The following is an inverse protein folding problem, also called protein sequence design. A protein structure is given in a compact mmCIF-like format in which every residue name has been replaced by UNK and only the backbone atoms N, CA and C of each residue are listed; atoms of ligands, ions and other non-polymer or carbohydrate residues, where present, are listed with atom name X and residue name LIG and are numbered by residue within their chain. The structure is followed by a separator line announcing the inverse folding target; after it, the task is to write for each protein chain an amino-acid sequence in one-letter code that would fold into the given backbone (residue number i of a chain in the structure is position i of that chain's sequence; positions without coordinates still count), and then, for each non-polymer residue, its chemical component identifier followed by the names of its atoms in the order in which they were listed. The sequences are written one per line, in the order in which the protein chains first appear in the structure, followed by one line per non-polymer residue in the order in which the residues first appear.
data_IF_695146523661
#
_entry.id   IF_695146523661
#
_cell.length_a   1.000
_cell.length_b   1.000
_cell.length_c   1.000
_cell.angle_alpha   90.00
_cell.angle_beta   90.00
_cell.angle_gamma   90.00
#
_symmetry.space_group_name_H-M   'P 1'
#
loop_
_entity.id
_entity.type
_entity.pdbx_description
1 polymer ?
#
# COMPACT_ATOMS: atom_id res chain seq x y z
N UNK A 1 21.84 21.41 -16.64
CA UNK A 1 20.84 22.20 -16.08
C UNK A 1 20.58 22.44 -14.99
N UNK A 2 20.39 22.93 -14.32
CA UNK A 2 20.23 23.26 -12.90
C UNK A 2 18.77 22.63 -12.76
N UNK A 3 19.22 21.99 -11.64
CA UNK A 3 18.40 21.15 -10.23
C UNK A 3 17.53 21.93 -9.61
N UNK A 4 16.10 22.19 -10.07
CA UNK A 4 15.67 23.23 -9.29
C UNK A 4 15.29 22.60 -8.08
N UNK A 5 16.34 22.79 -6.73
CA UNK A 5 15.95 22.73 -5.38
C UNK A 5 14.53 23.46 -5.17
N UNK A 6 13.12 22.88 -5.02
CA UNK A 6 12.15 23.19 -4.32
C UNK A 6 12.85 22.90 -3.05
N UNK A 7 12.92 23.59 -2.30
CA UNK A 7 13.27 23.61 -0.42
C UNK A 7 11.49 23.38 -0.24
N UNK A 8 11.68 21.98 -0.13
CA UNK A 8 10.34 21.50 0.88
C UNK A 8 10.94 21.31 2.17
N UNK A 9 10.53 21.90 2.87
CA UNK A 9 10.94 21.82 4.46
C UNK A 9 10.78 20.69 4.49
N UNK A 10 12.68 20.06 5.25
CA UNK A 10 12.83 19.03 5.52
C UNK A 10 12.15 18.42 6.78
N UNK A 11 10.67 17.93 6.79
CA UNK A 11 9.92 17.41 7.65
C UNK A 11 10.88 15.79 8.21
N UNK A 12 12.05 16.23 8.88
CA UNK A 12 12.99 14.83 9.22
C UNK A 12 11.56 13.98 9.71
N UNK A 13 11.01 12.54 9.58
CA UNK A 13 10.35 12.22 10.63
C UNK A 13 11.12 11.25 11.43
N UNK A 14 10.41 11.16 12.78
CA UNK A 14 10.48 10.54 13.78
C UNK A 14 10.14 8.95 14.07
N UNK A 15 9.89 8.01 14.23
CA UNK A 15 9.18 7.53 15.15
C UNK A 15 8.74 7.47 16.65
N UNK A 16 7.62 6.92 16.32
CA UNK A 16 7.19 7.44 18.02
C UNK A 16 7.70 6.92 19.55
N UNK A 17 8.12 7.69 19.95
CA UNK A 17 9.12 8.03 21.30
C UNK A 17 9.44 6.36 21.85
N UNK A 18 10.23 6.41 22.06
CA UNK A 18 10.87 4.53 22.09
C UNK A 18 10.92 3.30 21.39
N UNK A 19 10.59 4.13 20.10
CA UNK A 19 10.43 3.05 19.23
C UNK A 19 11.64 2.95 18.23
N UNK A 20 12.21 2.12 17.62
CA UNK A 20 13.18 1.74 16.89
C UNK A 20 13.23 1.04 15.60
N UNK A 21 12.33 0.46 15.33
CA UNK A 21 12.27 -0.48 14.12
C UNK A 21 10.92 -0.21 13.40
N UNK A 22 10.73 -0.32 12.05
CA UNK A 22 9.27 0.12 11.22
C UNK A 22 8.84 -1.07 10.55
N UNK A 23 8.03 -1.43 10.78
CA UNK A 23 7.74 -2.65 9.13
C UNK A 23 6.27 -1.76 8.57
N UNK A 24 6.82 -1.24 7.20
CA UNK A 24 5.88 -0.31 6.82
C UNK A 24 4.96 -1.53 5.42
N UNK A 25 3.57 -2.15 5.98
CA UNK A 25 2.49 -2.57 4.67
C UNK A 25 2.35 -1.84 3.56
N UNK A 26 2.76 -2.14 2.22
CA UNK A 26 2.22 -2.04 1.22
C UNK A 26 1.99 -2.83 -0.02
N UNK A 27 1.31 -1.58 -0.39
CA UNK A 27 0.33 -2.27 -1.59
C UNK A 27 0.23 -2.20 -3.34
N UNK A 28 1.55 -1.23 -3.80
CA UNK A 28 1.42 -0.43 -5.00
C UNK A 28 2.67 0.46 -4.67
N UNK A 29 3.95 0.59 -5.80
CA UNK A 29 4.59 1.59 -5.61
C UNK A 29 4.36 2.81 -5.56
N UNK A 30 3.30 3.08 -6.63
CA UNK A 30 3.24 4.70 -6.53
C UNK A 30 2.69 5.40 -5.12
N UNK A 31 1.96 4.35 -4.40
CA UNK A 31 1.38 4.97 -3.30
C UNK A 31 2.48 5.00 -2.23
N UNK A 32 3.90 4.21 -2.20
CA UNK A 32 4.70 4.16 -1.30
C UNK A 32 5.98 4.58 -1.25
N UNK A 33 6.39 4.93 -2.78
CA UNK A 33 7.57 5.42 -3.17
C UNK A 33 7.82 6.82 -1.94
N UNK A 34 7.39 8.11 -2.62
CA UNK A 34 7.52 8.74 -1.56
C UNK A 34 7.79 8.65 -0.11
N UNK A 35 6.92 7.71 0.54
CA UNK A 35 6.79 7.06 1.96
C UNK A 35 8.28 6.26 1.96
N UNK A 36 9.27 5.70 1.16
CA UNK A 36 10.33 5.12 1.35
C UNK A 36 11.40 6.16 1.16
N UNK A 37 11.32 7.36 0.38
CA UNK A 37 12.60 8.12 0.06
C UNK A 37 12.47 8.46 1.73
N UNK A 38 11.21 9.61 1.84
CA UNK A 38 11.56 9.98 3.11
C UNK A 38 11.69 9.20 4.76
N UNK A 39 11.25 8.27 4.87
CA UNK A 39 12.05 7.48 5.78
C UNK A 39 13.81 7.33 5.75
N UNK A 40 13.98 6.74 4.31
CA UNK A 40 15.22 6.69 4.29
C UNK A 40 15.98 8.16 4.57
N UNK A 41 15.38 9.13 3.83
CA UNK A 41 16.57 10.33 4.38
C UNK A 41 16.39 10.75 5.69
N UNK A 42 15.41 10.25 6.56
CA UNK A 42 15.23 10.34 7.93
C UNK A 42 16.51 9.58 8.67
N UNK A 43 16.63 8.11 7.95
CA UNK A 43 17.26 7.04 8.95
C UNK A 43 16.51 6.60 9.55
N UNK A 44 15.68 6.19 9.25
CA UNK A 44 14.68 5.52 9.87
C UNK A 44 14.99 4.11 9.64
N UNK A 45 14.93 3.33 10.52
CA UNK A 45 14.94 1.16 10.14
C UNK A 45 13.95 1.22 9.77
N UNK A 46 13.64 0.56 8.80
CA UNK A 46 12.53 0.20 8.51
C UNK A 46 12.47 -0.85 7.22
N UNK A 47 11.52 -1.98 7.04
CA UNK A 47 11.53 -2.64 5.99
C UNK A 47 10.25 -2.81 5.55
N UNK A 48 9.61 -3.06 4.02
CA UNK A 48 8.54 -3.13 3.26
C UNK A 48 8.30 -4.76 3.65
N UNK A 49 6.44 -4.43 3.82
CA UNK A 49 6.11 -6.11 3.88
C UNK A 49 4.58 -5.98 3.12
N UNK A 50 4.60 -6.42 1.94
CA UNK A 50 3.81 -7.03 0.82
C UNK A 50 2.70 -8.23 1.32
N UNK A 51 1.77 -7.36 1.59
CA UNK A 51 0.77 -8.78 2.07
C UNK A 51 -0.89 -8.56 1.45
N UNK A 52 -1.21 -8.57 0.23
CA UNK A 52 -2.63 -8.51 -0.51
C UNK A 52 -3.07 -9.09 -1.31
N UNK A 53 -3.60 -10.39 -0.57
CA UNK A 53 -4.58 -11.65 -0.85
C UNK A 53 -5.98 -10.75 -1.81
N UNK A 54 -6.06 -9.37 -1.04
CA UNK A 54 -7.11 -8.69 -2.37
C UNK A 54 -6.75 -8.08 -3.36
N UNK A 55 -5.57 -8.19 -3.99
CA UNK A 55 -5.16 -7.92 -5.42
C UNK A 55 -5.59 -8.88 -6.58
N UNK A 56 -6.77 -8.57 -7.27
CA UNK A 56 -7.25 -9.66 -8.00
C UNK A 56 -7.10 -9.10 -9.62
N UNK A 57 -7.14 -10.10 -10.77
CA UNK A 57 -6.35 -11.20 -10.89
C UNK A 57 -4.90 -11.52 -10.31
N UNK A 58 -4.39 -12.24 -10.42
CA UNK A 58 -2.99 -12.88 -9.86
C UNK A 58 -1.96 -11.71 -10.66
N UNK A 59 -2.40 -11.83 -12.11
CA UNK A 59 -1.09 -10.85 -12.57
C UNK A 59 -1.32 -9.19 -12.17
N UNK A 60 -2.30 -8.63 -11.74
CA UNK A 60 -2.38 -7.61 -11.29
C UNK A 60 -1.26 -7.51 -9.97
N UNK A 61 -1.63 -8.15 -9.26
CA UNK A 61 -1.12 -8.52 -8.03
C UNK A 61 0.63 -8.74 -8.18
N UNK A 62 0.89 -9.45 -9.58
CA UNK A 62 2.59 -9.60 -9.42
C UNK A 62 3.23 -8.31 -9.88
N UNK A 63 2.04 -7.93 -10.95
CA UNK A 63 3.05 -6.41 -11.29
C UNK A 63 2.83 -5.45 -10.13
N UNK A 64 2.50 -5.64 -9.15
CA UNK A 64 2.38 -4.43 -8.13
C UNK A 64 3.67 -4.99 -7.05
N UNK A 65 3.17 -6.07 -6.76
CA UNK A 65 4.91 -7.38 -6.30
C UNK A 65 6.06 -6.42 -6.99
N UNK A 66 6.29 -6.84 -7.91
CA UNK A 66 7.53 -6.77 -8.97
C UNK A 66 7.77 -5.08 -8.90
N UNK A 67 6.84 -4.41 -8.84
CA UNK A 67 7.54 -3.36 -8.79
C UNK A 67 7.24 -2.25 -7.96
N UNK A 68 6.84 -2.72 -6.77
CA UNK A 68 7.64 -2.64 -5.16
C UNK A 68 8.74 -3.39 -5.09
N UNK A 69 9.32 -4.49 -5.44
CA UNK A 69 10.36 -4.81 -4.89
C UNK A 69 11.50 -4.22 -5.71
N UNK A 70 11.28 -3.90 -7.16
CA UNK A 70 12.21 -3.20 -7.94
C UNK A 70 12.67 -1.61 -7.02
N UNK A 71 11.54 -0.90 -6.58
CA UNK A 71 11.84 0.44 -6.10
C UNK A 71 12.88 -0.08 -4.85
N UNK A 72 12.36 -0.96 -4.20
CA UNK A 72 12.44 -1.59 -2.72
C UNK A 72 14.38 -1.12 -3.23
N UNK A 73 14.63 -2.39 -3.77
CA UNK A 73 15.60 -3.01 -4.41
C UNK A 73 16.84 -1.33 -4.93
N UNK A 74 16.38 -0.77 -5.38
CA UNK A 74 16.79 0.50 -6.23
C UNK A 74 17.21 1.60 -5.02
N UNK A 75 16.78 1.58 -3.67
CA UNK A 75 16.65 2.15 -2.80
C UNK A 75 17.62 1.76 -1.62
N UNK A 76 18.24 0.03 -1.29
CA UNK A 76 18.52 -0.83 -0.70
C UNK A 76 18.03 -0.95 0.50
N UNK A 77 16.31 -1.60 0.22
CA UNK A 77 15.44 -1.30 1.63
C UNK A 77 14.70 -2.86 1.63
N UNK A 78 15.09 -3.42 2.55
CA UNK A 78 14.36 -4.59 2.76
C UNK A 78 12.78 -5.01 2.31
N UNK A 79 13.20 -6.04 1.13
CA UNK A 79 11.37 -6.00 1.26
C UNK A 79 10.91 -7.54 1.45
N UNK A 80 10.13 -7.50 2.21
CA UNK A 80 9.74 -9.15 3.17
C UNK A 80 8.37 -9.64 1.85
N UNK A 81 8.68 -10.51 1.25
CA UNK A 81 7.33 -11.33 0.32
C UNK A 81 6.93 -11.67 1.33
N UNK A 82 5.33 -11.76 1.93
CA UNK A 82 4.53 -12.15 2.35
C UNK A 82 3.80 -13.35 1.64
N UNK A 83 4.00 -13.32 1.07
CA UNK A 83 2.93 -14.11 0.44
C UNK A 83 3.14 -15.58 -0.26
N UNK A 84 3.17 -16.68 1.11
CA UNK A 84 3.73 -17.81 0.90
C UNK A 84 2.69 -18.50 0.43
N UNK A 85 1.91 -18.49 0.01
CA UNK A 85 0.61 -18.76 -0.87
C UNK A 85 -0.54 -18.04 -0.94
N UNK A 86 -0.60 -17.63 -2.37
CA UNK A 86 -1.07 -16.60 -2.58
C UNK A 86 -2.67 -16.97 -2.95
N UNK A 87 -2.80 -18.16 -3.41
CA UNK A 87 -4.39 -18.83 -3.77
C UNK A 87 -5.35 -19.44 -2.27
N UNK A 88 -4.13 -19.84 -1.46
CA UNK A 88 -4.87 -20.08 -0.02
C UNK A 88 -5.01 -18.46 0.61
N UNK A 89 -4.34 -17.48 0.47
CA UNK A 89 -4.53 -16.06 1.40
C UNK A 89 -5.47 -15.72 0.71
N UNK A 90 -5.77 -15.65 -0.72
CA UNK A 90 -7.15 -15.05 -1.29
C UNK A 90 -7.95 -15.93 -0.89
N UNK A 91 -8.40 -17.15 -0.74
CA UNK A 91 -9.55 -17.93 -0.47
C UNK A 91 -9.77 -17.53 1.05
N UNK A 92 -8.88 -17.24 1.68
CA UNK A 92 -9.14 -16.75 3.40
C UNK A 92 -10.00 -15.70 3.19
N UNK A 93 -9.26 -14.56 2.42
CA UNK A 93 -9.85 -13.39 2.32
C UNK A 93 -11.28 -13.40 1.67
N UNK A 94 -11.14 -13.96 0.98
CA UNK A 94 -13.02 -14.24 0.23
C UNK A 94 -13.89 -14.74 1.32
N UNK A 95 -13.15 -15.90 1.68
CA UNK A 95 -13.97 -16.02 3.11
C UNK A 95 -14.43 -15.63 4.38
N UNK A 96 -13.61 -14.40 4.79
CA UNK A 96 -13.29 -13.79 5.53
C UNK A 96 -14.93 -12.40 5.27
N UNK A 97 -14.73 -11.79 4.06
CA UNK A 97 -15.38 -11.00 3.92
C UNK A 97 -17.18 -11.80 3.14
N UNK A 98 -17.13 -12.73 2.96
CA UNK A 98 -18.31 -13.29 2.80
C UNK A 98 -19.76 -12.73 3.00
N UNK A 99 -20.70 -12.76 2.56
CA UNK A 99 -21.74 -11.98 2.41
C UNK A 99 -21.81 -10.51 2.23
N UNK A 100 -20.27 -9.77 1.74
CA UNK A 100 -20.13 -8.86 1.75
C UNK A 100 -20.05 -8.11 0.26
N UNK A 101 -20.37 -8.95 -1.07
CA UNK A 101 -19.81 -8.39 -2.02
C UNK A 101 -20.82 -7.35 -2.11
N UNK A 102 -21.68 -6.51 -1.93
CA UNK A 102 -22.78 -5.37 -2.33
C UNK A 102 -22.27 -4.21 -1.57
N UNK A 103 -21.37 -4.69 -0.40
CA UNK A 103 -21.24 -3.30 0.20
C UNK A 103 -20.16 -2.29 -0.58
N UNK A 104 -20.56 -0.69 -0.12
CA UNK A 104 -19.83 0.22 -0.83
C UNK A 104 -18.39 -0.07 -0.80
N UNK A 105 -17.54 0.57 -1.61
CA UNK A 105 -15.99 1.22 -0.94
C UNK A 105 -16.31 2.02 -0.04
N UNK A 106 -15.12 1.91 0.96
CA UNK A 106 -14.71 2.21 2.27
C UNK A 106 -15.70 1.80 3.29
N UNK A 107 -17.22 0.83 2.97
CA UNK A 107 -17.76 0.39 3.88
C UNK A 107 -17.40 -0.94 4.83
N UNK A 108 -17.92 -1.64 5.29
CA UNK A 108 -17.68 -2.64 6.07
C UNK A 108 -16.82 -3.94 5.46
N UNK A 109 -17.07 -4.05 4.42
CA UNK A 109 -16.00 -5.23 3.69
C UNK A 109 -14.60 -4.44 3.09
N UNK A 110 -14.62 -3.21 3.19
CA UNK A 110 -12.95 -2.42 3.12
C UNK A 110 -12.08 -2.66 4.68
N UNK A 111 -12.94 -2.26 5.74
CA UNK A 111 -12.63 -2.64 7.09
C UNK A 111 -11.81 -4.10 7.00
N UNK A 112 -12.79 -4.90 6.59
CA UNK A 112 -12.62 -6.36 7.02
C UNK A 112 -11.04 -6.74 5.86
N UNK A 113 -10.89 -6.14 4.77
CA UNK A 113 -10.08 -6.14 4.24
C UNK A 113 -8.80 -5.61 4.71
N UNK A 114 -9.01 -4.59 5.49
CA UNK A 114 -7.67 -4.10 6.04
C UNK A 114 -7.11 -4.29 7.29
N UNK A 115 -8.40 -4.99 8.07
CA UNK A 115 -8.05 -5.74 9.51
C UNK A 115 -7.16 -7.16 8.96
N UNK A 116 -7.52 -8.10 7.98
CA UNK A 116 -6.77 -9.05 7.44
C UNK A 116 -5.38 -8.85 7.57
N UNK A 117 -5.10 -7.87 6.66
CA UNK A 117 -3.84 -7.40 6.08
C UNK A 117 -3.13 -6.57 7.67
N UNK A 118 -3.60 -5.99 7.87
CA UNK A 118 -2.77 -5.20 9.26
C UNK A 118 -2.88 -6.34 10.37
N UNK A 119 -3.79 -7.36 10.86
CA UNK A 119 -3.53 -7.98 11.47
C UNK A 119 -2.20 -9.18 10.97
N UNK A 120 -2.00 -9.64 9.52
CA UNK A 120 -0.81 -10.61 9.51
C UNK A 120 0.57 -9.05 9.42
N UNK A 121 0.13 -8.35 9.48
CA UNK A 121 1.48 -7.23 9.53
C UNK A 121 1.85 -7.36 10.57
N UNK A 122 0.80 -7.15 11.94
CA UNK A 122 1.38 -7.12 13.19
C UNK A 122 1.91 -8.40 13.72
N UNK A 123 1.63 -9.06 13.75
CA UNK A 123 1.70 -10.69 13.63
C UNK A 123 3.32 -11.01 13.35
N UNK A 124 3.83 -10.58 11.83
CA UNK A 124 4.87 -10.96 11.62
C UNK A 124 6.09 -9.61 12.06
N UNK A 125 5.27 -8.41 12.45
CA UNK A 125 6.35 -7.14 13.16
C UNK A 125 6.66 -8.01 14.29
N UNK A 126 5.86 -8.53 15.17
CA UNK A 126 6.18 -9.06 16.81
C UNK A 126 7.34 -10.61 16.64
N UNK A 127 6.68 -11.23 15.60
CA UNK A 127 7.50 -12.65 15.64
C UNK A 127 9.07 -11.83 15.20
N UNK A 128 9.47 -11.23 14.33
CA UNK A 128 10.52 -10.43 13.91
C UNK A 128 11.29 -9.04 14.40
N UNK A 129 11.06 -8.89 15.71
CA UNK A 129 11.48 -7.86 16.32
C UNK A 129 10.86 -6.75 16.00
N UNK A 130 10.19 -6.05 15.16
CA UNK A 130 9.63 -4.39 14.53
C UNK A 130 8.67 -3.87 15.85
N UNK A 131 8.78 -2.87 16.28
CA UNK A 131 8.06 -2.15 16.94
C UNK A 131 7.00 -1.22 16.67
N UNK A 132 7.04 -1.03 15.66
CA UNK A 132 6.37 -0.13 14.81
C UNK A 132 5.64 -0.74 13.32
N UNK A 133 4.01 -0.41 13.33
CA UNK A 133 3.94 -0.90 12.02
C UNK A 133 3.14 0.38 11.88
N UNK A 134 2.95 0.66 10.13
CA UNK A 134 2.24 2.02 9.34
C UNK A 134 1.85 0.91 8.13
N UNK A 135 1.31 1.88 7.31
CA UNK A 135 0.67 1.72 6.16
C UNK A 135 0.83 2.74 5.11
N UNK A 136 1.40 2.34 3.79
CA UNK A 136 1.37 3.08 2.38
C UNK A 136 -0.27 3.27 2.38
N UNK A 137 -1.52 2.87 2.35
CA UNK A 137 -2.73 3.00 2.19
C UNK A 137 -2.51 4.13 2.29
N UNK A 138 -2.73 5.11 3.87
CA UNK A 138 -3.65 6.12 3.90
C UNK A 138 -2.73 7.12 2.79
N UNK A 139 -2.27 7.62 1.98
CA UNK A 139 -1.62 8.26 0.69
C UNK A 139 -2.88 8.80 0.23
N UNK A 140 -2.92 7.17 -0.51
CA UNK A 140 -4.70 7.20 -1.11
C UNK A 140 -5.64 8.45 -0.76
N UNK A 141 -5.58 9.22 -1.60
CA UNK A 141 -6.99 9.89 -1.53
C UNK A 141 -8.44 9.26 -1.71
N UNK A 142 -8.61 8.29 -2.40
CA UNK A 142 -9.56 7.55 -2.54
C UNK A 142 -9.78 6.58 -1.21
N UNK A 143 -8.79 6.56 -0.44
CA UNK A 143 -9.20 5.66 1.09
C UNK A 143 -9.51 6.40 2.33
N UNK A 144 -10.22 6.06 2.89
CA UNK A 144 -10.69 6.73 4.31
C UNK A 144 -9.63 6.67 5.24
N UNK A 145 -9.14 7.68 5.64
CA UNK A 145 -7.65 7.19 6.51
C UNK A 145 -7.93 6.82 7.94
N UNK A 146 -8.93 7.79 8.67
CA UNK A 146 -9.20 7.12 9.98
C UNK A 146 -10.01 5.68 9.87
N UNK A 147 -10.64 5.34 8.55
CA UNK A 147 -11.13 3.40 8.55
C UNK A 147 -9.42 2.60 8.53
N UNK A 148 -8.78 3.28 7.87
CA UNK A 148 -7.57 2.57 7.75
C UNK A 148 -6.87 2.67 9.24
N UNK A 149 -6.81 3.71 9.65
CA UNK A 149 -6.06 4.09 10.94
C UNK A 149 -6.47 3.10 11.81
N UNK A 150 -8.18 2.85 12.27
CA UNK A 150 -8.61 2.27 13.32
C UNK A 150 -8.35 0.84 12.71
N UNK A 151 -8.29 0.39 11.88
CA UNK A 151 -7.57 -1.54 11.55
C UNK A 151 -6.32 -1.18 12.09
N UNK A 152 -5.33 -0.36 11.69
CA UNK A 152 -4.09 -0.39 12.50
C UNK A 152 -3.99 -0.53 13.66
N UNK A 153 -4.46 0.13 14.54
CA UNK A 153 -4.38 0.27 15.72
C UNK A 153 -5.18 -0.91 16.40
N UNK A 154 -6.03 -1.53 15.90
CA UNK A 154 -6.70 -2.82 16.62
C UNK A 154 -5.69 -3.87 16.00
N UNK A 155 -5.40 -3.86 15.24
CA UNK A 155 -4.48 -4.58 14.54
C UNK A 155 -3.21 -4.75 15.52
N UNK A 156 -2.77 -3.77 16.25
CA UNK A 156 -1.62 -3.44 17.02
C UNK A 156 -1.68 -3.72 18.53
N UNK A 157 -3.00 -3.94 19.05
CA UNK A 157 -3.52 -3.69 20.59
C UNK A 157 -3.12 -4.69 21.43
N UNK A 158 -3.44 -5.83 20.84
CA UNK A 158 -3.02 -6.65 21.18
C UNK A 158 -1.65 -7.07 21.50
N UNK A 159 -0.35 -6.40 21.27
CA UNK A 159 0.54 -6.60 21.13
C UNK A 159 1.50 -5.33 22.33
N UNK A 160 1.58 -5.33 23.42
CA UNK A 160 2.02 -4.62 24.34
C UNK A 160 3.45 -3.28 23.93
N UNK A 161 4.41 -4.13 23.12
CA UNK A 161 5.29 -3.68 22.41
C UNK A 161 4.94 -3.11 20.87
N UNK A 162 3.99 -3.21 20.82
CA UNK A 162 3.72 -2.90 19.27
C UNK A 162 2.61 -1.49 18.91
N UNK A 163 3.19 -0.84 18.44
CA UNK A 163 2.28 0.37 17.85
C UNK A 163 2.35 0.47 16.44
N UNK A 164 0.75 0.83 16.14
CA UNK A 164 0.53 1.40 14.61
C UNK A 164 0.85 2.64 14.47
N UNK A 165 1.82 3.67 13.88
CA UNK A 165 2.00 4.42 13.22
C UNK A 165 1.37 5.63 12.47
N UNK A 166 0.07 6.16 13.29
CA UNK A 166 -1.05 6.96 12.33
C UNK A 166 -0.78 8.34 11.62
N UNK A 167 0.52 8.13 10.90
CA UNK A 167 1.40 9.20 10.38
C UNK A 167 0.22 9.73 9.03
N UNK A 168 -0.06 11.05 8.88
CA UNK A 168 -0.77 11.23 7.45
C UNK A 168 0.23 11.95 6.62
N UNK A 169 0.42 10.37 5.51
CA UNK A 169 1.47 10.61 4.68
C UNK A 169 1.01 11.51 3.35
N UNK A 170 -0.13 12.12 3.12
CA UNK A 170 -0.55 13.50 2.50
C UNK A 170 -0.14 14.72 3.11
N UNK A 171 0.36 14.50 4.49
CA UNK A 171 0.72 16.47 4.57
C UNK A 171 2.28 16.06 4.34
N UNK A 172 2.49 17.44 4.43
CA UNK A 172 4.09 18.03 4.37
C UNK A 172 4.54 17.73 2.59
N UNK A 173 3.54 17.86 1.68
CA UNK A 173 3.74 17.63 0.25
C UNK A 173 3.68 16.43 0.09
N UNK A 174 3.63 15.14 0.60
CA UNK A 174 3.49 13.69 0.21
C UNK A 174 3.07 13.65 -0.54
N UNK A 175 1.06 13.92 -1.11
CA UNK A 175 0.77 13.89 -2.39
C UNK A 175 1.14 14.40 -3.62
N UNK A 176 1.67 15.46 -3.23
CA UNK A 176 2.35 16.13 -4.94
C UNK A 176 3.41 15.59 -5.30
N UNK A 177 5.00 14.67 -3.99
CA UNK A 177 5.93 14.21 -3.85
C UNK A 177 5.53 12.89 -5.19
N UNK A 178 4.32 12.36 -4.22
CA UNK A 178 3.93 10.35 -5.09
C UNK A 178 3.57 10.80 -6.48
N UNK A 179 2.55 11.82 -6.69
CA UNK A 179 2.51 11.96 -8.06
C UNK A 179 3.81 12.35 -8.89
N UNK A 180 4.83 13.06 -8.65
CA UNK A 180 5.80 13.29 -9.12
C UNK A 180 6.77 12.61 -9.31
N UNK A 181 7.05 11.79 -8.69
CA UNK A 181 7.56 10.27 -8.26
C UNK A 181 7.28 9.40 -8.98
N UNK A 182 5.94 8.94 -9.68
CA UNK A 182 5.33 7.94 -10.27
C UNK A 182 5.89 8.34 -11.47
N UNK A 183 5.61 9.87 -11.90
CA UNK A 183 6.55 9.89 -13.21
C UNK A 183 7.68 9.50 -13.40
N UNK A 184 8.71 10.19 -12.94
CA UNK A 184 9.68 10.08 -12.79
C UNK A 184 10.86 8.27 -12.79
N UNK A 185 9.68 7.54 -11.90
CA UNK A 185 10.04 6.33 -11.53
C UNK A 185 8.81 5.66 -13.01
N UNK A 186 8.23 6.23 -13.78
CA UNK A 186 7.78 5.22 -14.57
C UNK A 186 6.50 4.47 -14.43
N UNK A 187 6.56 4.43 -12.72
CA UNK A 187 5.29 3.70 -12.07
C UNK A 187 4.43 3.11 -12.85
N UNK A 188 3.81 1.99 -12.69
CA UNK A 188 2.50 1.01 -13.36
C UNK A 188 1.02 2.24 -12.05
N UNK A 189 0.55 2.72 -13.19
CA UNK A 189 -0.60 3.14 -12.40
C UNK A 189 -2.18 2.60 -12.63
N UNK A 190 -2.04 1.76 -11.52
CA UNK A 190 -2.94 1.56 -10.76
C UNK A 190 -4.64 1.96 -11.03
N UNK A 191 -5.90 1.48 -11.76
CA UNK A 191 -7.22 2.01 -12.35
C UNK A 191 -7.95 1.94 -10.76
N UNK A 192 -7.84 0.81 -10.43
CA UNK A 192 -8.75 0.46 -9.35
C UNK A 192 -8.35 0.16 -8.04
N UNK A 193 -8.75 -0.18 -7.13
CA UNK A 193 -8.14 -0.85 -5.48
C UNK A 193 -7.45 -1.55 -5.45
N UNK A 194 -7.75 -2.76 -6.39
CA UNK A 194 -6.93 -4.27 -6.51
C UNK A 194 -7.85 -5.42 -6.32
N UNK A 195 -8.90 -5.05 -4.99
CA UNK A 195 -9.96 -6.44 -5.22
C UNK A 195 -11.27 -6.17 -6.60
N UNK A 196 -11.55 -7.67 -7.00
CA UNK A 196 -12.81 -7.79 -7.39
C UNK A 196 -13.88 -6.83 -7.67
N UNK A 197 -14.29 -6.61 -6.25
CA UNK A 197 -15.43 -5.77 -6.14
C UNK A 197 -14.88 -4.33 -6.69
N UNK A 198 -14.08 -3.83 -6.70
CA UNK A 198 -13.57 -2.82 -6.89
C UNK A 198 -13.64 -2.28 -8.49
N UNK A 199 -12.83 -3.34 -9.25
CA UNK A 199 -13.04 -3.53 -10.29
C UNK A 199 -14.09 -3.97 -10.95
N UNK A 200 -15.15 -4.52 -10.47
CA UNK A 200 -16.62 -4.23 -10.53
C UNK A 200 -17.51 -3.30 -10.79
N UNK A 201 -17.03 -2.76 -9.64
CA UNK A 201 -17.65 -1.08 -9.49
C UNK A 201 -16.95 -0.15 -10.47
N UNK A 202 -15.24 0.14 -10.48
CA UNK A 202 -14.71 0.75 -11.47
C UNK A 202 -15.69 0.58 -12.82
N UNK A 203 -15.21 -0.46 -13.31
CA UNK A 203 -16.20 -0.54 -14.84
C UNK A 203 -17.79 -0.66 -14.75
N UNK A 204 -18.16 -0.49 -13.70
CA UNK A 204 -20.22 -0.27 -14.66
C UNK A 204 -20.05 1.54 -14.44
N UNK A 205 -19.50 1.53 -13.27
CA UNK A 205 -19.38 3.24 -13.91
C UNK A 205 -18.64 3.65 -15.04
N UNK A 206 -17.27 3.03 -15.63
CA UNK A 206 -17.08 3.72 -16.93
C UNK A 206 -18.04 3.28 -17.70
N UNK A 207 -18.23 1.80 -17.97
CA UNK A 207 -19.20 1.64 -19.27
C UNK A 207 -20.68 3.11 -18.80
N UNK A 208 -21.18 3.43 -17.74
CA UNK A 208 -22.14 4.32 -17.73
C UNK A 208 -21.84 5.63 -18.18
N UNK A 209 -20.22 5.83 -17.97
CA UNK A 209 -19.89 6.97 -18.24
C UNK A 209 -18.97 6.98 -19.92
N UNK A 210 -19.43 5.94 -20.76
CA UNK A 210 -19.14 5.66 -22.14
C UNK A 210 -17.39 5.50 -22.05
N UNK A 211 -17.00 4.75 -21.41
CA UNK A 211 -15.53 4.72 -21.59
C UNK A 211 -15.19 2.78 -21.39
N UNK A 212 -14.43 2.59 -22.01
CA UNK A 212 -13.97 1.03 -21.82
C UNK A 212 -13.56 0.61 -20.49
N UNK A 213 -14.10 -0.76 -20.87
CA UNK A 213 -13.93 -1.50 -19.36
C UNK A 213 -12.36 -1.37 -19.44
N UNK A 214 -11.51 -1.32 -18.04
CA UNK A 214 -10.16 -1.26 -17.80
C UNK A 214 -9.93 -2.97 -18.37
N UNK A 215 -8.59 -3.16 -19.12
CA UNK A 215 -7.73 -4.04 -19.75
C UNK A 215 -6.82 -3.76 -18.49
N UNK A 216 -6.45 -4.90 -17.68
CA UNK A 216 -5.68 -5.38 -17.15
C UNK A 216 -4.36 -5.06 -17.70
N UNK A 217 -3.32 -4.51 -17.08
CA UNK A 217 -2.08 -4.66 -17.71
C UNK A 217 -1.50 -4.17 -19.06
N UNK A 218 -3.03 -3.93 -19.36
CA UNK A 218 -2.53 -2.70 -21.29
C UNK A 218 -1.64 -1.85 -21.50
N UNK A 219 -1.93 -1.13 -19.73
CA UNK A 219 -0.83 0.13 -20.31
C UNK A 219 0.97 -0.14 -19.86
N UNK A 220 1.50 -1.14 -19.22
CA UNK A 220 2.48 -1.84 -18.82
C UNK A 220 3.26 -2.66 -19.64
N UNK A 221 2.06 -2.90 -20.44
CA UNK A 221 2.68 -4.10 -21.86
C UNK A 221 3.06 -3.68 -22.88
N UNK A 222 2.77 -2.42 -23.10
CA UNK A 222 3.02 -1.94 -24.30
C UNK A 222 4.56 -1.65 -24.61
N UNK A 223 5.62 -1.34 -24.04
CA UNK A 223 6.89 -2.04 -23.84
C UNK A 223 7.58 -3.45 -23.97
N UNK A 224 6.66 -4.11 -24.29
CA UNK A 224 7.21 -5.59 -24.73
C UNK A 224 7.11 -6.20 -26.28
N UNK A 225 6.99 -5.14 -27.44
CA UNK A 225 6.54 -5.02 -28.48
C UNK A 225 7.27 -4.15 -29.17
N UNK A 226 8.17 -4.39 -29.10
CA UNK A 226 9.62 -3.33 -30.04
C UNK A 226 10.87 -3.84 -29.92
#
# INVERSE_FOLDING_TARGET
MKRLLVMVEDLKLNLPEGKQKLLMHTCCAPCCGDIMERLAESKIDYALYFYNPNIHPKKEYLLRKDENKRFADKLGIEFIDADDDYDRDRDHWFARLSGMGDEPERGKRCTGCFDQRFEKTARYAMTNRFDVITSSLGISRWKDMDQINRSGVRAAAPFANLEYWTLNWRKGGGSKRMIELSKTESFYQQEYCGCVYSLRDTNRWRVKSGRNKIKLGEKYYRFDQE
#
